data_IF_426033504482
#
_entry.id   IF_426033504482
#
_cell.length_a   1.000
_cell.length_b   1.000
_cell.length_c   1.000
_cell.angle_alpha   90.00
_cell.angle_beta   90.00
_cell.angle_gamma   90.00
#
_symmetry.space_group_name_H-M   'P 1'
#
loop_
_entity.id
_entity.type
_entity.pdbx_description
1 polymer ?
#
# COMPACT_ATOMS: atom_id res chain seq x y z
N UNK A 1 -14.59 10.86 1.56
CA UNK A 1 -13.12 11.07 2.42
C UNK A 1 -12.27 10.20 1.43
N UNK A 2 -11.00 10.71 0.92
CA UNK A 2 -10.59 10.31 0.05
C UNK A 2 -9.14 10.50 0.78
N UNK A 3 -8.16 9.93 -0.09
CA UNK A 3 -6.74 10.46 0.20
C UNK A 3 -5.95 12.13 -0.09
N UNK A 4 -6.00 12.83 0.74
CA UNK A 4 -5.49 14.28 0.56
C UNK A 4 -4.44 14.42 0.68
N UNK A 5 -3.68 15.18 0.19
CA UNK A 5 -2.97 15.98 0.58
C UNK A 5 -2.45 17.93 1.28
N UNK A 6 -2.18 17.82 2.38
CA UNK A 6 -1.89 19.17 3.02
C UNK A 6 -0.60 19.44 2.98
N UNK A 7 0.53 20.62 3.44
CA UNK A 7 1.23 20.99 2.58
C UNK A 7 2.99 20.58 2.71
N UNK A 8 2.67 19.24 3.57
CA UNK A 8 3.97 18.36 4.06
C UNK A 8 3.37 17.03 4.40
N UNK A 9 1.92 16.64 4.32
CA UNK A 9 1.81 15.26 4.78
C UNK A 9 0.31 15.10 3.86
N UNK A 10 0.29 13.54 4.10
CA UNK A 10 -1.01 13.11 3.40
C UNK A 10 -2.20 12.83 4.36
N UNK A 11 -3.54 12.61 4.29
CA UNK A 11 -4.17 12.68 4.93
C UNK A 11 -5.69 11.34 4.86
N UNK A 12 -5.72 10.44 5.08
CA UNK A 12 -6.63 9.14 4.57
C UNK A 12 -7.76 9.28 5.92
N UNK A 13 -9.12 9.57 5.11
CA UNK A 13 -10.22 10.25 5.40
C UNK A 13 -10.31 10.77 6.83
N UNK A 14 -9.56 12.12 6.80
CA UNK A 14 -9.33 13.48 7.75
C UNK A 14 -8.51 12.57 8.63
N UNK A 15 -7.28 11.66 8.80
CA UNK A 15 -6.61 11.53 10.06
C UNK A 15 -4.93 11.15 8.96
N UNK A 16 -4.29 12.03 9.95
CA UNK A 16 -3.05 11.68 9.16
C UNK A 16 -2.41 10.11 8.48
N UNK A 17 -2.14 10.25 7.37
CA UNK A 17 -1.60 8.94 6.86
C UNK A 17 -0.14 9.22 6.22
N UNK A 18 1.02 8.21 6.67
CA UNK A 18 1.76 7.96 6.46
C UNK A 18 2.30 6.86 4.98
N UNK A 19 2.43 6.66 4.14
CA UNK A 19 2.15 5.88 2.98
C UNK A 19 3.59 5.35 3.23
N UNK A 20 3.60 3.78 3.36
CA UNK A 20 4.77 3.14 3.42
C UNK A 20 4.35 1.77 2.42
N UNK A 21 5.42 2.24 0.95
CA UNK A 21 4.73 1.78 0.08
C UNK A 21 5.51 -0.04 -0.78
N UNK A 22 5.38 -0.68 -1.01
CA UNK A 22 5.82 -1.81 -1.51
C UNK A 22 5.60 -2.37 -2.94
N UNK A 23 6.63 -2.81 -3.86
CA UNK A 23 6.02 -2.97 -5.40
C UNK A 23 5.80 -4.69 -5.47
N UNK A 24 4.58 -4.69 -6.45
CA UNK A 24 4.21 -5.94 -6.48
C UNK A 24 3.47 -5.80 -8.15
N UNK A 25 4.48 -6.09 -8.82
CA UNK A 25 3.90 -6.26 -10.42
C UNK A 25 3.07 -7.56 -10.60
N UNK A 26 1.34 -7.29 -10.70
CA UNK A 26 0.69 -8.80 -10.81
C UNK A 26 0.96 -9.34 -11.86
N UNK A 27 1.14 -9.07 -12.65
CA UNK A 27 1.51 -10.24 -14.01
C UNK A 27 2.93 -10.27 -14.46
N UNK A 28 3.67 -10.77 -13.00
CA UNK A 28 4.93 -11.38 -12.70
C UNK A 28 4.75 -12.37 -11.74
N UNK A 29 3.93 -12.34 -11.28
CA UNK A 29 3.48 -13.47 -10.44
C UNK A 29 2.08 -14.20 -10.40
N UNK A 30 1.70 -15.57 -10.48
CA UNK A 30 0.88 -16.40 -10.90
C UNK A 30 -0.55 -15.79 -9.58
N UNK A 31 -1.46 -15.63 -9.84
CA UNK A 31 -2.59 -15.21 -9.20
C UNK A 31 -2.82 -15.79 -7.83
N UNK A 32 -2.68 -17.11 -7.60
CA UNK A 32 -2.37 -17.75 -6.96
C UNK A 32 -1.30 -17.38 -5.63
N UNK A 33 -0.48 -16.75 -5.51
CA UNK A 33 0.26 -16.50 -4.93
C UNK A 33 0.12 -15.15 -4.08
N UNK A 34 -1.03 -14.16 -5.29
CA UNK A 34 -1.10 -12.87 -5.10
C UNK A 34 -1.54 -12.56 -3.28
N UNK A 35 -2.36 -13.30 -2.91
CA UNK A 35 -2.18 -13.07 -1.39
C UNK A 35 -1.46 -13.54 -0.45
N UNK A 36 -0.73 -14.42 -0.59
CA UNK A 36 0.28 -15.11 -0.02
C UNK A 36 1.82 -13.59 -0.10
N UNK A 37 1.76 -12.62 -0.70
CA UNK A 37 2.97 -11.74 -1.37
C UNK A 37 2.16 -10.30 -0.34
N UNK A 38 1.07 -10.03 -0.50
CA UNK A 38 0.39 -9.25 -0.04
C UNK A 38 0.55 -9.60 1.61
N UNK A 39 0.07 -10.07 2.16
CA UNK A 39 -0.10 -10.47 3.69
C UNK A 39 1.60 -10.58 3.57
N UNK A 40 2.29 -11.12 3.01
CA UNK A 40 4.03 -10.57 4.04
C UNK A 40 4.04 -9.29 3.46
N UNK A 41 4.01 -8.65 3.07
CA UNK A 41 4.20 -7.21 2.89
C UNK A 41 3.43 -6.34 3.85
N UNK A 42 2.17 -6.86 3.92
CA UNK A 42 1.76 -6.42 5.25
C UNK A 42 2.44 -6.46 6.70
N UNK A 43 3.10 -7.58 6.59
CA UNK A 43 3.94 -8.24 7.60
C UNK A 43 5.18 -7.06 7.83
N UNK A 44 5.66 -7.05 7.20
CA UNK A 44 6.99 -6.21 6.66
C UNK A 44 6.54 -4.69 7.45
N UNK A 45 4.97 -4.26 7.03
CA UNK A 45 4.57 -3.06 8.08
C UNK A 45 4.08 -2.04 6.68
N UNK A 46 3.96 -2.53 5.57
CA UNK A 46 3.86 -1.35 4.17
C UNK A 46 1.79 -1.84 4.39
N UNK A 47 1.79 -0.62 3.88
CA UNK A 47 -0.08 -0.38 3.93
C UNK A 47 0.11 -0.07 2.92
N UNK A 48 0.44 0.84 1.55
CA UNK A 48 0.57 0.39 0.10
C UNK A 48 1.02 -0.38 -0.95
N UNK A 49 0.83 -0.82 -2.09
CA UNK A 49 0.69 -1.28 -3.01
C UNK A 49 0.80 -0.44 -4.25
N UNK A 50 2.62 -0.92 -4.62
CA UNK A 50 2.45 0.11 -6.00
C UNK A 50 2.79 -0.84 -6.99
N UNK A 51 2.11 -0.68 -8.42
CA UNK A 51 2.32 -2.03 -9.65
C UNK A 51 3.45 -1.20 -10.71
#
# INVERSE_FOLDING_TARGET
MGLQVNSSQFNLGGKPFRILGGSLHYFRLPRAYWKDRMMKMKACGLNTLAV
#
